data_IF_144577141857
#
_entry.id   IF_144577141857
#
_cell.length_a   1.000
_cell.length_b   1.000
_cell.length_c   1.000
_cell.angle_alpha   90.00
_cell.angle_beta   90.00
_cell.angle_gamma   90.00
#
_symmetry.space_group_name_H-M   'P 1'
#
loop_
_entity.id
_entity.type
_entity.pdbx_description
1 polymer ?
#
# COMPACT_ATOMS: atom_id res chain seq x y z
N UNK A 1 9.11 -10.01 -10.56
CA UNK A 1 9.26 -10.09 -11.94
C UNK A 1 8.17 -8.62 -12.89
N UNK A 2 7.01 -8.45 -12.71
CA UNK A 2 6.43 -7.37 -12.90
C UNK A 2 6.70 -5.82 -12.89
N UNK A 3 6.82 -5.49 -11.89
CA UNK A 3 7.85 -4.60 -11.20
C UNK A 3 9.49 -4.13 -12.39
N UNK A 4 9.78 -4.70 -12.30
CA UNK A 4 11.56 -4.73 -13.17
C UNK A 4 10.88 -4.56 -14.72
N UNK A 5 9.67 -5.53 -15.00
CA UNK A 5 9.65 -5.19 -16.15
C UNK A 5 9.12 -3.57 -17.16
N UNK A 6 8.33 -2.84 -15.72
CA UNK A 6 7.79 -1.73 -15.79
C UNK A 6 8.93 -0.28 -15.51
N UNK A 7 9.95 -0.91 -14.85
CA UNK A 7 10.90 -0.44 -14.86
C UNK A 7 12.05 0.18 -15.60
N UNK A 8 12.12 -1.05 -16.35
CA UNK A 8 13.10 -0.77 -17.34
C UNK A 8 11.99 -0.53 -18.85
N UNK A 9 10.79 -0.06 -18.94
CA UNK A 9 10.36 0.71 -19.85
C UNK A 9 9.27 -0.67 -21.09
N UNK A 10 9.13 -1.79 -20.24
CA UNK A 10 9.02 -2.69 -20.85
C UNK A 10 10.14 -3.84 -21.73
N UNK A 11 11.54 -3.85 -21.42
CA UNK A 11 12.09 -4.60 -22.00
C UNK A 11 11.87 -6.20 -21.06
N UNK A 12 11.31 -7.05 -21.78
CA UNK A 12 11.17 -8.36 -21.90
C UNK A 12 12.24 -9.45 -21.82
N UNK A 13 12.98 -9.00 -22.64
CA UNK A 13 14.55 -9.58 -22.52
C UNK A 13 15.40 -9.43 -21.99
N UNK A 14 15.69 -8.12 -21.19
CA UNK A 14 16.23 -7.75 -19.98
C UNK A 14 15.89 -8.56 -18.67
N UNK A 15 14.48 -8.44 -18.93
CA UNK A 15 13.66 -9.23 -17.51
C UNK A 15 14.28 -10.55 -17.71
N UNK A 16 14.11 -11.27 -18.73
CA UNK A 16 14.60 -12.90 -18.48
C UNK A 16 15.92 -12.83 -18.23
N UNK A 17 16.86 -12.00 -18.70
CA UNK A 17 18.05 -12.68 -18.78
C UNK A 17 18.51 -11.89 -16.97
N UNK A 18 18.01 -11.79 -16.31
CA UNK A 18 17.78 -11.47 -15.16
C UNK A 18 16.94 -12.56 -14.10
N UNK A 19 15.94 -12.51 -14.65
CA UNK A 19 15.24 -14.31 -14.28
C UNK A 19 16.41 -15.46 -14.22
N UNK A 20 17.08 -15.49 -15.32
CA UNK A 20 18.17 -16.39 -15.43
C UNK A 20 19.46 -16.43 -14.40
N UNK A 21 19.79 -15.05 -14.47
CA UNK A 21 21.12 -14.82 -13.23
C UNK A 21 20.70 -14.80 -12.20
N UNK A 22 19.33 -14.88 -11.34
CA UNK A 22 18.77 -15.23 -10.21
C UNK A 22 18.92 -16.54 -9.54
N UNK A 23 18.52 -17.27 -11.19
CA UNK A 23 18.47 -18.97 -10.42
C UNK A 23 19.22 -19.29 -10.55
N UNK A 24 20.24 -18.99 -11.45
CA UNK A 24 21.86 -19.94 -11.30
C UNK A 24 22.46 -19.25 -9.95
N UNK A 25 22.77 -18.23 -9.83
CA UNK A 25 23.74 -17.21 -8.56
C UNK A 25 23.24 -17.09 -7.21
N UNK A 26 21.25 -17.20 -7.21
CA UNK A 26 20.59 -17.02 -6.60
C UNK A 26 20.83 -15.26 -5.94
N UNK A 27 21.55 -14.75 -6.73
CA UNK A 27 22.02 -12.70 -6.17
C UNK A 27 21.13 -12.27 -8.05
N UNK A 28 20.88 -11.23 -7.60
CA UNK A 28 20.55 -10.47 -8.70
C UNK A 28 21.15 -9.07 -8.42
N UNK A 29 22.14 -8.35 -9.14
CA UNK A 29 22.54 -6.68 -9.01
C UNK A 29 21.53 -5.76 -10.29
N UNK A 30 21.39 -5.05 -10.00
CA UNK A 30 19.78 -3.85 -10.85
C UNK A 30 21.27 -2.97 -11.31
N UNK A 31 21.18 -2.61 -12.02
CA UNK A 31 21.35 -0.93 -12.67
C UNK A 31 20.49 -0.12 -11.90
N UNK A 32 21.85 1.00 -12.02
CA UNK A 32 21.31 1.97 -11.17
C UNK A 32 20.12 2.94 -11.37
N UNK A 33 20.13 3.33 -12.98
CA UNK A 33 18.94 3.67 -13.54
C UNK A 33 17.79 3.07 -12.88
N UNK A 34 17.18 1.47 -13.03
CA UNK A 34 16.46 0.88 -12.74
C UNK A 34 16.01 0.73 -11.24
N UNK A 35 17.23 0.87 -9.82
CA UNK A 35 17.02 0.98 -9.02
C UNK A 35 16.51 2.63 -8.47
N UNK A 36 17.62 3.92 -9.03
CA UNK A 36 16.54 5.09 -8.84
C UNK A 36 15.66 5.54 -9.28
N UNK A 37 14.55 4.71 -10.69
CA UNK A 37 13.29 4.94 -10.78
C UNK A 37 12.49 4.05 -9.65
N UNK A 38 12.97 3.06 -9.00
CA UNK A 38 12.17 2.28 -8.04
C UNK A 38 12.28 3.02 -6.57
N UNK A 39 13.53 3.79 -6.36
CA UNK A 39 13.40 4.01 -5.33
C UNK A 39 12.91 5.68 -5.10
N UNK A 40 12.38 5.95 -6.30
CA UNK A 40 11.56 7.04 -6.49
C UNK A 40 10.02 7.07 -6.52
N UNK A 41 9.53 6.18 -6.45
CA UNK A 41 8.35 5.10 -6.44
C UNK A 41 7.64 4.48 -5.69
N UNK A 42 9.19 3.51 -4.70
CA UNK A 42 8.71 2.77 -3.68
C UNK A 42 9.43 2.92 -2.51
N UNK A 43 8.87 2.28 -1.56
CA UNK A 43 9.41 2.43 0.08
C UNK A 43 9.32 0.97 0.49
N UNK A 44 10.40 0.76 1.65
CA UNK A 44 10.09 -0.70 1.97
C UNK A 44 11.01 -0.17 3.35
N UNK A 45 10.13 -0.94 4.27
CA UNK A 45 10.64 -0.48 5.81
C UNK A 45 10.56 -2.04 6.29
N UNK A 46 11.22 -2.72 7.02
CA UNK A 46 11.89 -4.06 7.67
C UNK A 46 11.25 -3.85 9.23
N UNK A 47 10.59 -4.32 10.00
CA UNK A 47 10.05 -4.67 11.49
C UNK A 47 10.28 -5.82 11.85
N UNK A 48 10.93 -5.71 12.94
CA UNK A 48 11.32 -6.66 13.62
C UNK A 48 10.02 -7.28 14.34
N UNK A 49 10.35 -8.76 15.43
CA UNK A 49 9.30 -9.29 15.87
C UNK A 49 9.07 -8.36 17.07
N UNK A 50 9.96 -7.57 17.77
CA UNK A 50 9.90 -6.89 19.19
C UNK A 50 9.07 -5.75 18.46
N UNK A 51 9.45 -5.05 17.34
CA UNK A 51 8.73 -3.72 17.20
C UNK A 51 7.13 -4.48 16.75
N UNK A 52 7.16 -5.63 16.21
CA UNK A 52 5.38 -6.07 16.01
C UNK A 52 4.87 -6.52 17.03
N UNK A 53 5.75 -6.84 18.42
CA UNK A 53 4.75 -6.92 19.53
C UNK A 53 3.91 -5.96 20.08
N UNK A 54 5.48 -4.81 20.07
CA UNK A 54 5.10 -3.69 21.17
C UNK A 54 3.96 -2.87 20.22
N UNK A 55 3.99 -2.93 19.02
CA UNK A 55 2.61 -2.32 17.87
C UNK A 55 1.45 -3.10 18.08
N UNK A 56 1.70 -4.00 18.63
CA UNK A 56 -0.18 -5.06 18.97
C UNK A 56 -0.40 -4.43 20.36
N UNK A 57 0.30 -4.36 21.33
CA UNK A 57 -0.08 -3.80 22.33
C UNK A 57 -0.19 -2.70 22.59
N UNK A 58 0.64 -1.27 21.94
CA UNK A 58 0.10 0.00 21.87
C UNK A 58 -1.57 -0.06 21.62
N UNK A 59 -1.66 -0.77 20.15
CA UNK A 59 -3.04 -0.60 19.11
C UNK A 59 -4.28 -1.06 20.56
N UNK A 60 -4.24 -2.50 21.23
CA UNK A 60 -4.85 -2.58 21.88
C UNK A 60 -4.88 -1.74 23.53
N UNK A 61 -4.28 -1.50 23.88
CA UNK A 61 -4.33 -0.15 24.74
C UNK A 61 -5.11 0.75 23.96
N UNK A 62 -4.81 1.40 23.03
CA UNK A 62 -5.23 3.03 22.73
C UNK A 62 -6.74 2.67 22.35
N UNK A 63 -6.81 1.38 21.53
CA UNK A 63 -8.29 1.20 21.11
C UNK A 63 -9.54 0.40 22.29
N UNK A 64 -8.77 0.07 23.59
CA UNK A 64 -9.89 -0.57 24.53
C UNK A 64 -9.98 -2.17 24.15
N UNK A 65 -9.01 -2.34 23.89
CA UNK A 65 -8.98 -4.19 23.44
C UNK A 65 -8.92 -4.90 22.42
N UNK A 66 -8.85 -3.64 21.09
CA UNK A 66 -8.47 -4.49 19.85
C UNK A 66 -7.50 -4.96 19.19
N UNK A 67 -7.05 -6.11 18.97
CA UNK A 67 -5.81 -6.61 18.51
C UNK A 67 -5.63 -6.63 17.46
N UNK A 68 -4.63 -6.51 16.61
CA UNK A 68 -3.96 -6.63 15.41
C UNK A 68 -3.67 -7.96 15.33
N UNK A 69 -3.68 -8.65 14.13
CA UNK A 69 -2.74 -9.87 13.51
C UNK A 69 -1.58 -9.27 13.06
N UNK A 70 -0.44 -10.45 13.50
CA UNK A 70 1.07 -9.82 13.21
C UNK A 70 1.29 -9.21 11.82
N UNK A 71 0.87 -9.54 10.67
CA UNK A 71 1.13 -8.58 9.69
C UNK A 71 0.19 -7.50 9.10
N UNK A 72 -0.84 -7.39 9.87
CA UNK A 72 -1.32 -5.73 9.99
C UNK A 72 -0.23 -5.02 10.66
N UNK A 73 0.15 -5.89 12.09
CA UNK A 73 0.80 -5.15 13.30
C UNK A 73 2.54 -4.81 12.17
N UNK A 74 2.50 -5.23 11.65
CA UNK A 74 3.83 -5.04 10.78
C UNK A 74 3.55 -3.77 10.09
N UNK A 75 2.29 -3.92 9.29
CA UNK A 75 1.79 -2.66 8.37
C UNK A 75 1.74 -1.29 8.55
N UNK A 76 1.36 -1.54 10.15
CA UNK A 76 0.96 -0.20 10.92
C UNK A 76 2.33 0.29 11.32
N UNK A 77 2.89 -0.32 12.37
CA UNK A 77 4.42 -0.33 12.04
C UNK A 77 5.44 0.35 11.35
N UNK A 78 5.18 -0.77 10.13
CA UNK A 78 6.31 0.29 8.90
C UNK A 78 5.43 1.28 8.66
N UNK A 79 4.15 1.98 8.74
CA UNK A 79 3.20 2.96 8.35
C UNK A 79 3.58 4.01 9.45
N UNK A 80 3.56 3.93 10.52
CA UNK A 80 4.04 5.03 11.98
C UNK A 80 5.73 5.25 11.44
N UNK A 81 6.57 4.47 10.78
CA UNK A 81 7.54 5.07 10.92
C UNK A 81 8.25 5.50 9.33
N UNK A 82 7.15 5.76 8.57
CA UNK A 82 7.32 6.45 7.12
C UNK A 82 7.61 7.74 7.60
N UNK A 83 7.93 8.40 6.92
CA UNK A 83 8.01 9.86 6.62
C UNK A 83 7.06 10.59 5.89
N UNK A 84 6.68 9.52 5.38
CA UNK A 84 5.43 9.93 4.66
C UNK A 84 4.16 9.81 5.94
N UNK A 85 3.67 10.97 6.44
CA UNK A 85 2.38 11.36 6.43
C UNK A 85 1.11 10.70 5.45
N UNK A 86 0.28 9.77 6.00
CA UNK A 86 -1.08 9.71 4.99
C UNK A 86 -1.64 11.28 5.32
N UNK A 87 -1.34 12.39 4.24
CA UNK A 87 -2.37 13.56 3.62
C UNK A 87 -3.73 12.63 3.38
N UNK A 88 -4.37 12.78 4.18
CA UNK A 88 -5.74 12.26 4.15
C UNK A 88 -6.28 13.05 3.04
N UNK A 89 -6.65 12.54 2.04
CA UNK A 89 -7.00 13.56 1.19
C UNK A 89 -8.30 12.61 1.44
N UNK A 90 -9.31 12.93 2.01
CA UNK A 90 -10.53 12.87 2.10
C UNK A 90 -11.07 12.88 0.96
N UNK A 91 -11.52 11.86 0.09
CA UNK A 91 -12.57 11.57 -1.06
C UNK A 91 -13.60 11.76 -0.54
N UNK A 92 -14.29 13.29 -0.09
CA UNK A 92 -15.30 13.33 0.26
C UNK A 92 -16.21 13.01 -1.27
N UNK A 93 -17.03 11.91 -1.43
CA UNK A 93 -17.79 11.65 -2.27
C UNK A 93 -18.94 12.25 -2.86
N UNK A 94 -19.12 13.68 -3.25
CA UNK A 94 -20.29 14.08 -2.98
C UNK A 94 -21.57 13.21 -3.55
N UNK A 95 -22.28 12.71 -2.64
CA UNK A 95 -23.40 11.96 -3.55
C UNK A 95 -24.31 12.74 -4.41
N UNK A 96 -24.51 12.39 -6.02
CA UNK A 96 -25.24 12.78 -6.63
C UNK A 96 -26.55 13.51 -6.05
N UNK A 97 -27.01 14.17 -6.55
CA UNK A 97 -28.06 14.40 -5.79
C UNK A 97 -29.47 14.19 -6.59
N UNK A 98 -29.72 13.17 -5.68
CA UNK A 98 -30.92 12.81 -6.04
C UNK A 98 -32.27 13.50 -6.29
N UNK A 99 -32.89 13.34 -7.87
CA UNK A 99 -33.97 13.98 -8.78
C UNK A 99 -35.21 13.57 -7.25
N UNK A 100 -35.82 14.74 -6.91
CA UNK A 100 -36.98 14.88 -6.09
C UNK A 100 -38.08 14.50 -7.19
N UNK A 101 -38.78 13.56 -7.21
CA UNK A 101 -39.74 12.95 -7.72
C UNK A 101 -41.02 13.54 -7.19
N UNK A 102 -41.50 14.78 -7.58
CA UNK A 102 -42.38 14.95 -6.78
C UNK A 102 -44.18 14.29 -7.12
N UNK A 103 -44.81 13.77 -6.26
CA UNK A 103 -45.85 13.35 -6.67
C UNK A 103 -46.78 13.94 -6.07
N UNK A 104 -47.97 14.12 -7.16
CA UNK A 104 -49.30 15.15 -6.58
C UNK A 104 -50.41 14.26 -5.76
N UNK A 105 -50.33 15.23 -4.52
CA UNK A 105 -50.85 14.67 -3.93
C UNK A 105 -52.37 14.67 -4.11
N UNK A 106 -52.72 13.80 -3.54
CA UNK A 106 -54.63 13.44 -3.66
C UNK A 106 -55.48 14.39 -2.97
N UNK A 107 -56.14 15.20 -3.75
CA UNK A 107 -57.49 16.12 -3.09
C UNK A 107 -58.27 15.49 -2.38
N UNK A 108 -58.58 15.58 -1.55
CA UNK A 108 -59.38 15.13 -0.62
C UNK A 108 -60.04 16.07 -0.22
N UNK A 109 -61.59 15.67 0.47
CA UNK A 109 -62.67 16.65 -0.22
C UNK A 109 -63.48 17.31 -0.02
#
# INVERSE_FOLDING_TARGET
WRLLYVATGGDGPTVRRWYDELASSGRLALPESVLGWIKTRLRSISIDDAETLDTIRKVRVASGGYILDPHTAVGVAAALRSPFAPTCHQLHNPQPDTPQFNNPQPDTP
#
